data_IF_396181316695
#
_entry.id   IF_396181316695
#
_cell.length_a   1.000
_cell.length_b   1.000
_cell.length_c   1.000
_cell.angle_alpha   90.00
_cell.angle_beta   90.00
_cell.angle_gamma   90.00
#
_symmetry.space_group_name_H-M   'P 1'
#
loop_
_entity.id
_entity.type
_entity.pdbx_description
1 polymer ?
#
# COMPACT_ATOMS: atom_id res chain seq x y z
N UNK A 1 34.43 -24.06 -0.97
CA UNK A 1 32.97 -24.70 -1.16
C UNK A 1 31.96 -23.51 -1.16
N UNK A 2 31.52 -23.30 -3.20
CA UNK A 2 30.60 -22.18 -2.52
C UNK A 2 28.88 -22.17 -2.01
N UNK A 3 28.80 -21.60 -1.13
CA UNK A 3 27.23 -21.70 -0.39
C UNK A 3 26.21 -21.90 -1.79
N UNK A 4 26.83 -21.53 -2.98
CA UNK A 4 25.78 -20.55 -4.05
C UNK A 4 25.31 -22.25 -5.00
N UNK A 5 25.73 -23.16 -4.92
CA UNK A 5 25.76 -24.92 -5.34
C UNK A 5 24.36 -25.47 -4.54
N UNK A 6 24.41 -24.78 -3.24
CA UNK A 6 23.49 -25.55 -2.39
C UNK A 6 22.54 -25.21 -2.84
N UNK A 7 22.05 -23.62 -2.99
CA UNK A 7 21.04 -23.07 -3.61
C UNK A 7 20.49 -23.70 -4.35
N UNK A 8 21.53 -23.95 -5.95
CA UNK A 8 20.32 -24.91 -6.99
C UNK A 8 19.26 -26.15 -6.72
N UNK A 9 18.85 -26.40 -5.00
CA UNK A 9 18.22 -27.54 -4.94
C UNK A 9 17.31 -27.23 -4.57
N UNK A 10 17.50 -25.15 -3.80
CA UNK A 10 16.11 -24.72 -3.52
C UNK A 10 15.61 -23.84 -3.95
N UNK A 11 15.47 -24.29 -5.90
CA UNK A 11 15.36 -22.95 -6.58
C UNK A 11 13.73 -22.35 -6.12
N UNK A 12 12.93 -23.53 -6.18
CA UNK A 12 11.75 -23.37 -5.94
C UNK A 12 10.86 -23.04 -4.96
N UNK A 13 11.27 -22.99 -3.42
CA UNK A 13 10.85 -22.39 -2.39
C UNK A 13 11.66 -21.25 -2.54
N UNK A 14 12.08 -21.02 -2.86
CA UNK A 14 13.52 -19.44 -2.72
C UNK A 14 12.64 -18.84 -3.97
N UNK A 15 11.88 -18.98 -4.96
CA UNK A 15 11.40 -18.09 -5.99
C UNK A 15 9.88 -17.53 -5.39
N UNK A 16 9.17 -18.41 -4.79
CA UNK A 16 7.88 -18.45 -4.04
C UNK A 16 8.32 -17.53 -2.98
N UNK A 17 9.45 -17.60 -2.29
CA UNK A 17 9.78 -16.72 -1.29
C UNK A 17 9.64 -15.42 -1.34
N UNK A 18 10.07 -14.87 -3.06
CA UNK A 18 10.47 -13.65 -3.32
C UNK A 18 8.88 -12.60 -3.86
N UNK A 19 8.01 -13.69 -4.29
CA UNK A 19 7.02 -13.41 -4.85
C UNK A 19 5.90 -13.17 -3.83
N UNK A 20 6.01 -14.30 -2.74
CA UNK A 20 5.76 -13.65 -1.59
C UNK A 20 5.89 -12.38 -0.91
N UNK A 21 7.51 -11.93 -0.62
CA UNK A 21 8.16 -10.80 -0.70
C UNK A 21 7.28 -9.78 -1.11
N UNK A 22 7.25 -9.58 -2.72
CA UNK A 22 6.76 -8.37 -3.70
C UNK A 22 5.22 -8.62 -2.80
N UNK A 23 4.47 -9.39 -3.15
CA UNK A 23 2.96 -9.54 -2.37
C UNK A 23 2.81 -8.34 -1.17
N UNK A 24 3.78 -8.88 -0.15
CA UNK A 24 3.92 -8.26 0.78
C UNK A 24 4.12 -6.96 1.00
N UNK A 25 4.79 -6.77 0.23
CA UNK A 25 5.52 -4.75 0.06
C UNK A 25 4.38 -4.34 -0.47
N UNK A 26 4.01 -4.69 -1.79
CA UNK A 26 2.73 -4.26 -2.63
C UNK A 26 1.89 -3.85 -1.46
N UNK A 27 1.45 -5.07 -0.39
CA UNK A 27 0.32 -4.53 0.69
C UNK A 27 0.88 -3.96 1.90
N UNK A 28 1.84 -3.49 1.91
CA UNK A 28 2.33 -2.90 2.83
C UNK A 28 2.47 -1.71 2.99
N UNK A 29 2.69 -1.05 1.83
CA UNK A 29 2.81 0.68 0.96
C UNK A 29 1.35 0.81 0.86
N UNK A 30 0.51 -0.10 0.57
CA UNK A 30 -1.20 -0.18 0.27
C UNK A 30 -2.26 0.51 1.87
N UNK A 31 -1.57 0.12 2.69
CA UNK A 31 -2.07 0.11 4.13
C UNK A 31 -2.42 1.48 4.57
N UNK A 32 -1.02 2.49 4.16
CA UNK A 32 -1.16 3.95 4.86
C UNK A 32 -2.04 4.86 3.87
N UNK A 33 -2.32 4.30 2.21
CA UNK A 33 -3.13 4.87 1.28
C UNK A 33 -4.70 4.67 2.14
N UNK A 34 -4.88 3.75 2.17
CA UNK A 34 -6.38 3.33 2.92
C UNK A 34 -6.53 4.27 4.50
N UNK A 35 -5.46 4.04 5.25
CA UNK A 35 -5.40 5.37 6.12
C UNK A 35 -5.55 6.34 5.89
N UNK A 36 -4.64 7.34 5.02
CA UNK A 36 -4.86 8.27 4.51
C UNK A 36 -6.67 8.60 3.40
N UNK A 37 -7.40 7.76 3.00
CA UNK A 37 -8.31 7.73 2.45
C UNK A 37 -9.46 8.09 2.90
N UNK A 38 -9.47 6.83 4.59
CA UNK A 38 -10.44 7.16 5.94
C UNK A 38 -10.27 7.93 6.17
N UNK A 39 -8.92 9.43 6.19
CA UNK A 39 -9.08 10.23 6.84
C UNK A 39 -9.43 11.57 6.22
N UNK A 40 -8.95 11.60 5.04
CA UNK A 40 -8.98 12.19 4.14
C UNK A 40 -10.40 12.47 3.62
N UNK A 41 -10.49 12.05 2.68
CA UNK A 41 -12.29 11.05 2.23
C UNK A 41 -13.50 11.40 2.82
N UNK A 42 -12.80 10.26 3.70
CA UNK A 42 -14.13 9.72 4.72
C UNK A 42 -14.29 10.56 5.81
N UNK A 43 -13.08 11.33 6.71
CA UNK A 43 -13.57 11.71 8.00
C UNK A 43 -13.37 13.64 7.34
N UNK A 44 -12.39 13.97 6.93
CA UNK A 44 -12.61 15.37 6.43
C UNK A 44 -13.54 16.24 5.46
N UNK A 45 -13.65 15.42 4.43
CA UNK A 45 -14.31 15.38 3.17
C UNK A 45 -15.95 15.42 3.44
N UNK A 46 -16.15 14.49 4.18
CA UNK A 46 -17.69 13.66 4.56
C UNK A 46 -17.94 12.30 3.49
N UNK A 47 -16.99 11.98 3.26
CA UNK A 47 -16.62 10.95 1.71
C UNK A 47 -17.50 11.07 0.61
N UNK A 48 -16.86 12.69 0.50
CA UNK A 48 -17.34 13.15 -1.52
C UNK A 48 -15.97 12.74 -1.59
N UNK A 49 -15.62 12.45 -2.82
CA UNK A 49 -14.72 11.87 -3.44
C UNK A 49 -14.37 12.76 -4.39
N UNK A 50 -15.20 13.59 -5.31
CA UNK A 50 -14.46 14.63 -5.84
C UNK A 50 -14.64 15.74 -5.66
N UNK A 51 -14.14 17.00 -6.03
CA UNK A 51 -14.16 18.26 -6.16
C UNK A 51 -15.63 18.90 -7.16
N UNK A 52 -16.23 17.51 -7.90
CA UNK A 52 -17.15 17.84 -8.83
C UNK A 52 -18.70 17.66 -8.31
N UNK A 53 -19.20 18.47 -7.30
CA UNK A 53 -20.86 18.33 -7.00
C UNK A 53 -21.76 17.73 -8.16
N UNK A 54 -22.37 16.59 -7.67
CA UNK A 54 -22.84 15.78 -8.21
C UNK A 54 -24.88 16.36 -8.29
N UNK A 55 -24.97 17.46 -6.76
CA UNK A 55 -26.22 18.43 -7.66
C UNK A 55 -25.08 19.97 -7.02
N UNK A 56 -26.55 20.63 -7.51
CA UNK A 56 -25.98 22.16 -6.78
C UNK A 56 -27.25 23.09 -7.02
N UNK A 57 -27.39 23.45 -5.63
CA UNK A 57 -28.11 24.60 -5.49
C UNK A 57 -28.15 25.75 -6.77
N UNK A 58 -29.38 26.48 -6.95
CA UNK A 58 -29.47 27.21 -7.99
C UNK A 58 -28.51 28.38 -7.35
N UNK A 59 -28.68 28.69 -5.83
CA UNK A 59 -27.90 30.05 -5.87
C UNK A 59 -26.31 29.29 -6.02
N UNK A 60 -25.83 28.50 -5.78
CA UNK A 60 -24.28 27.98 -5.85
C UNK A 60 -23.54 28.04 -7.24
N UNK A 61 -24.91 27.72 -8.05
CA UNK A 61 -25.00 27.45 -10.00
C UNK A 61 -24.52 28.39 -10.20
N UNK A 62 -25.97 29.46 -9.86
CA UNK A 62 -25.40 31.07 -10.58
C UNK A 62 -24.42 31.52 -10.34
N UNK A 63 -23.50 31.18 -8.77
CA UNK A 63 -22.07 31.72 -8.37
C UNK A 63 -21.26 31.12 -8.99
N UNK A 64 -20.85 30.01 -9.70
CA UNK A 64 -20.24 29.14 -10.21
C UNK A 64 -20.19 30.26 -11.74
N UNK A 65 -20.93 30.04 -11.83
CA UNK A 65 -21.33 30.59 -14.06
C UNK A 65 -20.24 32.22 -14.02
N UNK A 66 -20.74 32.72 -12.43
CA UNK A 66 -19.81 34.03 -12.46
C UNK A 66 -18.49 34.04 -12.16
N UNK A 67 -17.56 32.90 -12.09
CA UNK A 67 -16.75 32.41 -11.82
C UNK A 67 -15.88 31.51 -13.02
N UNK A 68 -16.28 31.21 -13.41
CA UNK A 68 -15.82 30.08 -15.09
C UNK A 68 -15.21 31.07 -16.06
N UNK A 69 -14.25 30.70 -16.35
CA UNK A 69 -13.97 31.43 -17.87
C UNK A 69 -14.81 30.88 -18.65
N UNK A 70 -15.20 29.66 -18.90
CA UNK A 70 -16.73 29.43 -19.89
C UNK A 70 -17.69 29.30 -19.28
N UNK A 71 -18.58 29.66 -19.04
CA UNK A 71 -20.32 29.18 -18.07
C UNK A 71 -20.44 28.68 -19.50
N UNK A 72 -20.27 28.23 -20.52
CA UNK A 72 -21.02 27.30 -21.68
C UNK A 72 -20.60 25.60 -21.29
N UNK A 73 -19.26 25.31 -20.43
CA UNK A 73 -19.04 24.17 -20.26
C UNK A 73 -19.79 23.70 -18.76
N UNK A 74 -20.02 24.85 -17.82
CA UNK A 74 -20.97 24.56 -16.48
C UNK A 74 -22.04 24.27 -16.79
N UNK A 75 -22.90 24.66 -17.74
CA UNK A 75 -23.81 25.08 -18.08
C UNK A 75 -24.26 23.41 -18.92
N UNK A 76 -23.40 23.13 -20.10
CA UNK A 76 -23.58 21.46 -20.47
C UNK A 76 -23.08 20.60 -19.77
N UNK A 77 -22.05 20.51 -18.82
CA UNK A 77 -22.14 19.56 -17.69
C UNK A 77 -23.40 19.15 -16.76
N UNK A 78 -24.45 20.18 -16.18
CA UNK A 78 -25.56 20.05 -15.59
C UNK A 78 -26.57 20.76 -15.98
N UNK A 79 -27.74 20.11 -15.67
CA UNK A 79 -28.79 20.04 -16.09
C UNK A 79 -29.84 20.33 -15.10
N UNK A 80 -31.14 21.28 -14.93
CA UNK A 80 -32.17 21.79 -13.99
C UNK A 80 -33.26 20.76 -13.42
N UNK A 81 -33.02 20.09 -12.20
CA UNK A 81 -34.00 19.10 -11.97
C UNK A 81 -35.10 19.80 -10.76
N UNK A 82 -36.16 19.71 -11.37
CA UNK A 82 -37.17 20.03 -10.41
C UNK A 82 -37.82 19.37 -9.05
N UNK A 83 -37.38 18.58 -8.89
CA UNK A 83 -37.29 17.24 -8.16
C UNK A 83 -36.88 17.49 -7.28
N UNK A 84 -35.48 17.79 -7.57
CA UNK A 84 -34.52 17.78 -6.02
C UNK A 84 -34.42 19.24 -5.60
N UNK A 85 -35.07 19.96 -7.07
CA UNK A 85 -34.82 21.23 -6.14
C UNK A 85 -33.49 22.55 -6.95
N UNK A 86 -32.94 21.87 -7.89
CA UNK A 86 -31.40 22.10 -7.75
C UNK A 86 -30.83 21.85 -9.59
N UNK A 87 -29.64 21.98 -9.44
CA UNK A 87 -28.64 21.18 -10.83
C UNK A 87 -28.01 20.06 -10.51
N UNK A 88 -28.49 18.83 -11.54
CA UNK A 88 -27.46 17.70 -11.51
C UNK A 88 -26.21 17.10 -12.74
N UNK A 89 -25.25 16.89 -12.09
CA UNK A 89 -24.07 16.34 -13.25
C UNK A 89 -24.61 15.28 -14.03
N UNK A 90 -24.89 16.03 -15.40
CA UNK A 90 -25.17 15.43 -16.20
C UNK A 90 -23.97 14.41 -16.61
N UNK A 91 -22.73 15.47 -16.97
CA UNK A 91 -21.64 14.75 -17.70
C UNK A 91 -20.60 15.65 -17.26
N UNK A 92 -19.73 15.01 -16.41
CA UNK A 92 -18.42 14.91 -15.93
C UNK A 92 -17.31 15.87 -16.24
N UNK A 93 -17.26 15.25 -17.61
CA UNK A 93 -15.80 15.22 -19.04
C UNK A 93 -15.67 16.64 -19.07
N UNK A 94 -17.09 17.44 -19.22
CA UNK A 94 -17.11 18.95 -19.61
C UNK A 94 -16.13 19.93 -18.41
N UNK A 95 -15.86 19.41 -17.25
CA UNK A 95 -15.74 20.14 -16.40
C UNK A 95 -14.05 19.49 -15.79
N UNK A 96 -13.60 20.58 -15.63
CA UNK A 96 -12.08 20.09 -14.60
C UNK A 96 -12.27 19.98 -13.42
N UNK A 97 -11.79 18.76 -12.93
CA UNK A 97 -11.87 18.55 -11.09
C UNK A 97 -11.08 19.80 -10.63
N UNK A 98 -9.91 20.36 -10.61
CA UNK A 98 -8.80 21.18 -10.28
C UNK A 98 -10.21 22.40 -10.35
N UNK A 99 -10.52 22.77 -11.83
CA UNK A 99 -11.37 24.01 -12.03
C UNK A 99 -12.53 24.15 -11.06
N UNK A 100 -13.21 22.86 -10.92
CA UNK A 100 -14.60 23.19 -9.99
C UNK A 100 -14.02 23.35 -8.75
N UNK A 101 -12.96 22.25 -8.72
CA UNK A 101 -12.47 22.94 -7.07
C UNK A 101 -11.66 24.60 -6.56
N UNK A 102 -11.14 24.77 -7.63
CA UNK A 102 -11.17 26.52 -7.42
C UNK A 102 -11.69 27.38 -7.25
N UNK A 103 -13.20 27.16 -8.40
CA UNK A 103 -14.18 28.18 -8.00
C UNK A 103 -15.24 27.96 -6.79
N UNK A 104 -15.13 26.76 -6.34
CA UNK A 104 -15.82 26.43 -5.33
C UNK A 104 -15.35 26.88 -4.29
N UNK A 105 -14.26 27.14 -4.01
CA UNK A 105 -13.12 27.35 -2.69
C UNK A 105 -13.89 29.10 -3.07
N UNK A 106 -13.55 29.46 -3.98
CA UNK A 106 -13.56 31.15 -4.41
C UNK A 106 -15.11 31.76 -3.72
N UNK A 107 -16.12 30.76 -4.09
CA UNK A 107 -17.42 31.19 -3.43
C UNK A 107 -17.63 31.31 -2.04
N UNK A 108 -16.66 30.64 -1.44
CA UNK A 108 -16.80 30.77 -0.14
C UNK A 108 -15.75 32.15 1.04
N UNK A 109 -15.38 32.54 -0.21
CA UNK A 109 -14.30 33.63 0.48
C UNK A 109 -14.55 34.87 0.34
N UNK A 110 -14.82 35.61 1.65
CA UNK A 110 -14.08 36.57 2.24
C UNK A 110 -12.55 36.99 2.72
N UNK A 111 -11.85 36.07 2.35
CA UNK A 111 -10.66 35.63 2.55
C UNK A 111 -9.67 35.34 1.53
N UNK A 112 -8.46 35.86 1.16
CA UNK A 112 -7.78 35.98 0.33
C UNK A 112 -6.53 34.64 0.04
N UNK A 113 -6.39 34.13 1.41
CA UNK A 113 -4.91 33.36 1.63
C UNK A 113 -5.34 31.50 1.51
N UNK A 114 -6.71 31.21 1.44
CA UNK A 114 -6.72 30.30 1.42
C UNK A 114 -7.48 29.02 0.53
N UNK A 115 -7.24 29.10 -1.10
CA UNK A 115 -7.42 28.41 -2.22
C UNK A 115 -6.69 27.34 -1.97
N UNK A 116 -7.68 26.15 -0.70
CA UNK A 116 -7.60 24.54 -0.38
C UNK A 116 -8.18 24.01 -0.71
N UNK A 117 -7.55 22.85 -1.46
CA UNK A 117 -8.93 21.50 -1.95
C UNK A 117 -10.05 21.38 -0.70
N UNK A 118 -9.68 21.51 0.24
CA UNK A 118 -10.68 21.00 1.72
C UNK A 118 -11.83 22.19 1.50
N UNK A 119 -11.51 23.79 1.28
CA UNK A 119 -12.90 24.44 1.40
C UNK A 119 -13.62 23.86 0.09
N UNK A 120 -13.22 23.25 -0.83
CA UNK A 120 -14.06 23.32 -1.69
C UNK A 120 -15.20 22.27 -1.43
N UNK A 121 -14.35 21.18 -0.66
CA UNK A 121 -15.31 19.76 -0.09
C UNK A 121 -16.09 20.68 0.82
N UNK A 122 -15.92 21.35 1.70
CA UNK A 122 -16.54 21.82 2.56
C UNK A 122 -18.35 22.51 2.07
N UNK A 123 -17.44 23.26 0.97
CA UNK A 123 -19.02 23.86 0.28
C UNK A 123 -19.88 23.14 -0.24
N UNK A 124 -18.99 21.65 -0.69
CA UNK A 124 -20.23 20.94 -1.51
C UNK A 124 -20.68 20.18 -0.49
N UNK A 125 -20.26 19.51 0.73
CA UNK A 125 -20.99 19.39 1.77
C UNK A 125 -21.95 20.23 2.40
N UNK A 126 -21.91 21.59 2.42
CA UNK A 126 -23.25 22.06 2.84
C UNK A 126 -23.89 22.50 1.85
N UNK A 127 -23.90 22.05 0.97
CA UNK A 127 -25.16 22.18 -0.43
C UNK A 127 -25.62 20.89 -0.46
N UNK A 128 -24.89 20.11 -0.16
CA UNK A 128 -25.72 18.64 0.26
C UNK A 128 -26.74 18.01 1.08
N UNK A 129 -25.99 18.99 2.60
CA UNK A 129 -27.01 19.55 3.73
C UNK A 129 -28.41 19.99 3.43
N UNK A 130 -28.36 21.27 2.20
CA UNK A 130 -29.48 22.05 1.87
C UNK A 130 -29.83 21.00 1.19
N UNK A 131 -29.74 20.67 0.52
CA UNK A 131 -30.59 19.67 -0.93
C UNK A 131 -31.01 18.62 -0.03
N UNK A 132 -31.02 18.39 1.35
CA UNK A 132 -30.85 17.20 2.44
C UNK A 132 -31.02 16.18 2.10
N UNK A 133 -29.55 15.66 1.43
CA UNK A 133 -28.39 14.23 1.05
C UNK A 133 -27.84 14.39 2.56
N UNK A 134 -28.10 13.49 2.96
CA UNK A 134 -27.50 12.40 3.94
C UNK A 134 -26.05 12.24 3.88
N UNK A 135 -24.81 13.41 3.87
CA UNK A 135 -23.99 12.93 4.41
C UNK A 135 -22.95 12.47 4.87
N UNK A 136 -23.86 12.33 6.07
CA UNK A 136 -23.83 10.80 6.94
C UNK A 136 -23.64 9.49 6.56
N UNK A 137 -24.53 9.13 5.98
CA UNK A 137 -24.92 7.74 5.09
C UNK A 137 -23.25 8.17 4.05
N UNK A 138 -23.46 8.59 3.11
CA UNK A 138 -22.18 8.88 2.25
C UNK A 138 -20.45 8.54 3.40
N UNK A 139 -20.47 9.45 4.14
CA UNK A 139 -19.46 9.08 4.82
C UNK A 139 -19.68 7.78 5.57
N UNK A 140 -19.93 7.30 6.04
CA UNK A 140 -20.10 5.69 6.72
C UNK A 140 -19.70 4.84 5.61
N UNK A 141 -20.70 5.23 4.47
CA UNK A 141 -20.68 4.28 3.48
C UNK A 141 -19.33 3.81 2.72
N UNK A 142 -18.54 4.70 2.66
CA UNK A 142 -17.20 5.42 2.13
C UNK A 142 -16.01 4.92 3.06
N UNK A 143 -16.29 5.15 4.19
CA UNK A 143 -15.34 4.33 5.70
C UNK A 143 -15.48 2.91 6.12
N UNK A 144 -16.97 2.44 5.78
CA UNK A 144 -16.75 1.04 5.70
C UNK A 144 -16.43 0.33 4.46
N UNK A 145 -16.99 0.74 3.23
CA UNK A 145 -16.12 0.59 2.46
C UNK A 145 -14.34 0.30 2.03
N UNK A 146 -13.72 1.38 2.46
CA UNK A 146 -12.54 1.58 2.36
C UNK A 146 -11.64 0.37 3.76
N UNK A 147 -12.13 0.81 4.59
CA UNK A 147 -11.75 0.07 6.42
C UNK A 147 -11.92 -1.97 5.59
N UNK A 148 -13.07 -2.02 4.57
CA UNK A 148 -13.21 -3.15 4.34
C UNK A 148 -12.09 -4.28 3.12
N UNK A 149 -11.88 -2.87 2.55
CA UNK A 149 -10.27 -3.10 1.45
C UNK A 149 -9.12 -3.28 2.96
N UNK A 150 -8.87 -2.52 3.31
CA UNK A 150 -8.00 -2.26 3.87
C UNK A 150 -7.42 -3.59 4.96
N UNK A 151 -8.87 -4.02 5.67
CA UNK A 151 -8.76 -5.50 6.40
C UNK A 151 -8.10 -6.63 5.43
N UNK A 152 -8.96 -6.85 4.07
CA UNK A 152 -8.40 -7.68 2.91
C UNK A 152 -7.24 -7.94 2.93
N UNK A 153 -6.51 -6.62 2.52
CA UNK A 153 -4.88 -6.48 2.10
C UNK A 153 -4.53 -6.81 3.32
N UNK A 154 -4.48 -6.44 4.42
CA UNK A 154 -3.58 -6.56 5.46
C UNK A 154 -3.85 -8.06 6.21
N UNK A 155 -5.15 -9.24 5.79
CA UNK A 155 -4.88 -10.62 5.87
C UNK A 155 -4.12 -10.89 4.78
N UNK A 156 -4.26 -10.61 3.31
CA UNK A 156 -3.49 -11.06 2.82
C UNK A 156 -1.40 -10.96 2.75
N UNK A 157 -0.85 -9.73 3.49
CA UNK A 157 0.12 -9.58 3.89
C UNK A 157 0.58 -10.60 5.37
N UNK A 158 -0.88 -10.30 6.01
CA UNK A 158 -0.07 -11.84 7.04
C UNK A 158 -0.15 -12.92 6.41
N UNK A 159 -0.63 -13.42 5.73
CA UNK A 159 -0.86 -15.04 5.04
C UNK A 159 0.86 -15.02 4.25
N UNK A 160 1.38 -13.75 3.27
CA UNK A 160 2.58 -13.59 2.45
C UNK A 160 3.22 -13.97 3.57
N UNK A 161 3.56 -13.06 5.21
CA UNK A 161 4.37 -13.15 6.14
C UNK A 161 4.51 -14.68 6.57
N UNK A 162 3.79 -15.26 7.25
CA UNK A 162 3.68 -16.61 7.18
C UNK A 162 4.10 -17.40 6.43
N UNK A 163 3.78 -17.47 5.60
CA UNK A 163 4.23 -18.44 4.31
C UNK A 163 5.26 -18.45 4.23
N UNK A 164 6.02 -16.97 4.06
CA UNK A 164 7.74 -16.58 3.64
C UNK A 164 8.20 -17.16 5.13
N UNK A 165 7.61 -17.42 5.95
CA UNK A 165 8.77 -17.49 7.71
C UNK A 165 8.49 -19.21 7.39
N UNK A 166 7.71 -20.15 6.91
CA UNK A 166 7.26 -21.19 6.76
C UNK A 166 8.47 -21.80 5.36
N UNK A 167 8.87 -21.33 4.19
CA UNK A 167 9.48 -21.54 3.24
C UNK A 167 10.64 -20.90 3.37
N UNK A 168 11.01 -19.92 3.98
CA UNK A 168 12.63 -20.06 4.44
C UNK A 168 12.92 -20.58 5.27
N UNK A 169 11.91 -21.12 6.48
CA UNK A 169 12.89 -21.70 7.74
C UNK A 169 13.01 -23.26 7.28
N UNK A 170 12.39 -23.63 6.18
CA UNK A 170 11.84 -25.15 5.50
C UNK A 170 12.87 -25.17 5.03
N UNK A 171 13.34 -24.19 3.84
CA UNK A 171 14.96 -24.32 2.99
C UNK A 171 15.65 -24.13 3.88
N UNK A 172 16.05 -23.02 4.69
CA UNK A 172 17.25 -22.98 5.55
C UNK A 172 17.50 -24.72 6.64
N UNK A 173 16.62 -24.87 6.53
CA UNK A 173 16.57 -26.44 7.84
C UNK A 173 17.32 -27.72 6.73
N UNK A 174 16.93 -27.70 5.54
CA UNK A 174 17.37 -28.75 4.71
C UNK A 174 18.78 -27.94 4.37
N UNK A 175 19.02 -27.02 4.05
CA UNK A 175 20.29 -26.30 3.82
C UNK A 175 21.59 -26.96 4.90
N UNK A 176 20.88 -26.64 6.36
CA UNK A 176 21.57 -26.79 7.15
C UNK A 176 22.46 -28.66 7.61
N UNK A 177 20.92 -29.43 7.61
CA UNK A 177 21.09 -30.52 7.01
C UNK A 177 22.22 -31.18 6.20
N UNK A 178 22.03 -31.07 5.28
CA UNK A 178 23.27 -31.16 4.28
C UNK A 178 24.10 -30.38 4.74
N UNK A 179 24.60 -29.55 4.82
CA UNK A 179 25.93 -28.93 5.53
C UNK A 179 26.42 -29.75 6.74
N UNK A 180 25.35 -30.02 7.38
CA UNK A 180 25.89 -30.86 8.74
C UNK A 180 26.42 -32.38 8.48
N UNK A 181 25.57 -33.13 7.32
CA UNK A 181 26.13 -34.18 6.70
C UNK A 181 27.68 -34.19 6.31
N UNK A 182 27.89 -33.37 5.33
CA UNK A 182 28.81 -33.04 4.15
C UNK A 182 30.35 -33.11 5.45
N UNK A 183 29.63 -32.05 6.18
CA UNK A 183 30.78 -31.80 7.15
C UNK A 183 31.57 -32.59 7.76
N UNK A 184 30.37 -33.50 8.65
CA UNK A 184 30.68 -34.64 9.57
C UNK A 184 31.24 -35.72 8.76
N UNK A 185 30.84 -35.93 7.35
CA UNK A 185 31.57 -37.08 6.98
C UNK A 185 33.05 -36.90 6.56
N UNK A 186 33.15 -35.54 6.53
CA UNK A 186 34.44 -34.89 6.36
C UNK A 186 35.30 -34.57 7.07
N UNK A 187 34.95 -34.66 8.53
CA UNK A 187 35.67 -34.95 9.99
C UNK A 187 36.03 -36.03 10.21
N UNK A 188 34.95 -37.10 9.98
CA UNK A 188 35.36 -38.18 10.44
C UNK A 188 35.93 -39.01 9.29
N UNK A 189 36.93 -38.26 8.08
CA UNK A 189 37.16 -39.17 7.03
C UNK A 189 39.09 -39.00 7.34
N UNK A 190 39.23 -37.83 8.62
CA UNK A 190 40.50 -37.19 9.07
C UNK A 190 41.63 -38.29 9.57
N UNK A 191 42.71 -38.11 9.57
CA UNK A 191 43.61 -38.96 9.75
C UNK A 191 44.53 -38.43 11.25
N UNK A 192 44.84 -38.74 12.12
CA UNK A 192 45.26 -38.21 13.18
C UNK A 192 46.28 -36.95 12.97
N UNK A 193 47.16 -37.35 11.89
CA UNK A 193 47.79 -35.61 11.70
C UNK A 193 46.95 -34.38 11.76
N UNK A 194 45.94 -34.77 10.99
CA UNK A 194 44.88 -33.53 10.75
C UNK A 194 44.55 -33.16 11.55
N UNK A 195 43.85 -34.48 12.75
CA UNK A 195 43.22 -33.83 14.08
C UNK A 195 43.94 -33.08 14.88
N UNK A 196 45.41 -33.08 14.68
CA UNK A 196 46.01 -32.57 15.69
C UNK A 196 46.75 -31.55 14.96
N UNK A 197 46.05 -31.17 13.97
CA UNK A 197 46.16 -29.43 13.41
C UNK A 197 44.84 -28.61 13.61
N UNK A 198 43.54 -29.32 13.31
CA UNK A 198 42.58 -28.67 13.32
C UNK A 198 42.09 -29.12 14.89
N UNK A 199 42.40 -29.83 15.88
CA UNK A 199 41.73 -29.82 17.55
C UNK A 199 40.45 -30.28 16.88
N UNK A 200 40.06 -31.56 18.02
CA UNK A 200 38.97 -31.66 18.13
C UNK A 200 37.56 -30.99 18.62
N UNK A 201 38.11 -30.04 19.80
CA UNK A 201 37.33 -29.11 19.99
C UNK A 201 36.81 -27.70 19.01
N UNK A 202 37.73 -27.16 18.46
CA UNK A 202 37.51 -26.67 16.73
C UNK A 202 36.99 -27.58 15.95
N UNK A 203 36.61 -28.59 15.67
CA UNK A 203 36.04 -29.54 14.31
C UNK A 203 34.68 -29.70 15.30
N UNK A 204 34.46 -29.55 16.56
CA UNK A 204 33.16 -29.80 16.88
C UNK A 204 32.45 -28.52 17.15
N UNK A 205 32.89 -27.07 16.95
CA UNK A 205 32.31 -25.92 17.02
C UNK A 205 32.03 -25.53 15.57
N UNK A 206 32.65 -25.98 14.81
CA UNK A 206 32.42 -26.06 13.63
C UNK A 206 31.64 -26.62 12.75
N UNK A 207 31.32 -28.10 13.16
CA UNK A 207 30.13 -28.92 13.01
C UNK A 207 29.03 -28.48 13.58
N UNK A 208 29.47 -27.73 14.50
CA UNK A 208 27.70 -27.30 14.99
C UNK A 208 27.43 -25.92 15.18
N UNK A 209 28.20 -25.11 15.82
CA UNK A 209 27.54 -23.60 15.74
C UNK A 209 27.69 -22.84 15.11
N UNK A 210 28.89 -23.35 13.94
CA UNK A 210 28.85 -22.43 12.40
C UNK A 210 28.27 -22.91 11.53
N UNK A 211 27.45 -23.98 11.88
CA UNK A 211 26.36 -24.71 10.36
C UNK A 211 25.32 -24.00 11.32
N UNK A 212 25.02 -23.86 12.51
CA UNK A 212 23.57 -23.04 13.14
C UNK A 212 23.69 -21.36 12.60
N UNK A 213 25.01 -20.94 12.40
CA UNK A 213 24.97 -19.64 12.21
C UNK A 213 24.67 -19.15 10.78
N UNK A 214 25.44 -19.90 10.13
CA UNK A 214 25.29 -20.08 8.42
C UNK A 214 23.71 -20.44 8.56
N UNK A 215 23.16 -21.30 8.67
CA UNK A 215 22.09 -21.56 8.63
C UNK A 215 20.86 -20.32 8.82
N UNK A 216 21.41 -19.60 9.99
CA UNK A 216 20.17 -18.60 10.65
C UNK A 216 20.97 -17.42 9.68
N UNK A 217 21.85 -17.17 9.15
CA UNK A 217 22.21 -15.91 7.75
C UNK A 217 21.39 -16.42 6.61
N UNK A 218 21.16 -17.65 5.99
CA UNK A 218 19.96 -17.94 5.17
C UNK A 218 18.35 -17.38 5.57
N UNK A 219 18.19 -17.61 6.34
CA UNK A 219 16.73 -17.64 6.96
C UNK A 219 16.82 -15.63 6.53
N UNK A 220 17.76 -14.76 7.14
CA UNK A 220 17.78 -13.51 7.33
C UNK A 220 17.76 -13.50 5.77
N UNK A 221 18.81 -13.78 5.30
CA UNK A 221 18.90 -13.39 3.76
C UNK A 221 17.22 -13.54 3.11
N UNK A 222 17.13 -14.42 2.88
CA UNK A 222 15.58 -15.21 2.63
C UNK A 222 14.78 -14.12 3.11
N UNK A 223 14.59 -13.60 4.70
CA UNK A 223 13.60 -12.94 4.86
C UNK A 223 13.53 -11.24 5.11
N UNK A 224 14.65 -10.93 5.11
CA UNK A 224 15.13 -9.48 5.64
C UNK A 224 16.02 -8.64 4.57
N UNK A 225 17.11 -9.74 4.08
CA UNK A 225 18.23 -9.01 2.97
C UNK A 225 17.43 -8.77 1.92
N UNK A 226 16.58 -9.84 1.16
CA UNK A 226 15.50 -9.86 -0.43
C UNK A 226 14.57 -8.36 -0.14
N UNK A 227 13.93 -8.67 1.15
CA UNK A 227 12.99 -7.67 1.49
C UNK A 227 13.21 -6.37 1.61
N UNK A 228 14.25 -5.96 1.94
CA UNK A 228 14.39 -4.67 1.90
C UNK A 228 14.68 -3.46 0.71
N UNK A 229 15.51 -4.48 -0.09
CA UNK A 229 15.52 -3.50 -1.68
C UNK A 229 14.58 -3.38 -2.28
N UNK A 230 13.69 -4.93 -2.42
CA UNK A 230 12.29 -4.73 -2.95
C UNK A 230 11.27 -3.59 -2.36
N UNK A 231 11.13 -3.79 -0.89
CA UNK A 231 10.58 -2.04 -0.35
C UNK A 231 10.93 -1.22 -0.58
N UNK A 232 12.40 -0.63 -0.65
CA UNK A 232 12.68 0.43 -1.45
C UNK A 232 12.42 0.88 -2.18
N UNK A 233 12.42 0.13 -3.60
CA UNK A 233 12.15 0.70 -4.82
C UNK A 233 10.69 0.39 -4.76
N UNK A 234 10.09 -0.39 -4.40
CA UNK A 234 8.38 -0.28 -4.26
C UNK A 234 7.89 0.96 -3.52
N UNK A 235 8.98 1.35 -2.97
CA UNK A 235 8.29 2.65 -1.56
C UNK A 235 8.38 3.99 -3.12
N UNK A 236 9.65 3.94 -3.44
CA UNK A 236 10.55 4.73 -4.75
C UNK A 236 9.13 5.36 -5.74
N UNK A 237 9.01 4.24 -6.14
CA UNK A 237 7.68 3.71 -7.34
C UNK A 237 6.81 4.16 -7.13
N UNK A 238 5.80 4.32 -5.91
CA UNK A 238 4.47 4.80 -5.28
C UNK A 238 4.75 6.03 -4.96
N UNK A 239 6.03 7.12 -4.67
CA UNK A 239 5.86 8.59 -4.77
C UNK A 239 5.74 8.59 -5.92
N UNK A 240 6.73 8.29 -6.81
CA UNK A 240 6.29 9.35 -8.30
C UNK A 240 5.68 8.54 -9.59
N UNK A 241 4.58 7.72 -8.47
CA UNK A 241 3.46 7.35 -9.51
C UNK A 241 2.07 8.33 -9.08
#
# INVERSE_FOLDING_TARGET
MSILKYLKESRLPIFIVVILLIVRVVANLTLPLFTSQIVNVGLQQGGIESPIPIVLTVETFKLLEGQFEDAERLKAAYDYDAEQGGYLLIDESQIGAEEMGSALARIRMSDPEGLSEQAAFQQIREEYIELGIDVGKLQNRFILKTGAKMVGVSIVSALSMISVAFFASRSAARFGQRLRKEVFTKVVSFSQAEMDNFSTASLVTRSTNDIQQIQQSFVMILRVVIYAPLMAVGGILRVMN
#
